data_IF_353942558768
#
_entry.id   IF_353942558768
#
_cell.length_a   1.000
_cell.length_b   1.000
_cell.length_c   1.000
_cell.angle_alpha   90.00
_cell.angle_beta   90.00
_cell.angle_gamma   90.00
#
_symmetry.space_group_name_H-M   'P 1'
#
loop_
_entity.id
_entity.type
_entity.pdbx_description
1 polymer ?
#
# COMPACT_ATOMS: atom_id res chain seq x y z
N UNK A 1 31.00 -7.00 29.15
CA UNK A 1 31.81 -6.33 28.91
C UNK A 1 30.44 -5.33 27.36
N UNK A 2 29.63 -4.89 28.01
CA UNK A 2 28.80 -4.21 26.53
C UNK A 2 29.55 -3.09 25.70
N UNK A 3 29.77 -3.67 24.47
CA UNK A 3 30.32 -2.96 23.46
C UNK A 3 29.40 -1.64 23.19
N UNK A 4 30.15 -0.75 23.21
CA UNK A 4 29.26 0.82 23.45
C UNK A 4 28.65 0.64 21.69
N UNK A 5 27.35 0.88 21.80
CA UNK A 5 26.32 0.86 20.70
C UNK A 5 26.10 2.17 21.24
N UNK A 6 26.41 3.44 21.15
CA UNK A 6 25.56 4.38 21.84
C UNK A 6 24.17 4.55 21.26
N UNK A 7 23.06 4.84 22.33
CA UNK A 7 21.48 5.72 21.40
C UNK A 7 20.87 4.93 21.14
N UNK A 8 20.81 3.28 21.85
CA UNK A 8 19.87 2.70 22.03
C UNK A 8 19.22 1.68 20.25
N UNK A 9 20.78 2.04 19.02
CA UNK A 9 20.84 1.25 18.03
C UNK A 9 21.17 -0.44 18.60
N UNK A 10 20.73 -1.05 17.45
CA UNK A 10 20.81 -2.31 17.98
C UNK A 10 22.42 -2.45 17.08
N UNK A 11 22.72 -1.80 15.80
CA UNK A 11 24.17 -1.85 15.41
C UNK A 11 24.58 -0.82 15.32
N UNK A 12 25.72 -0.25 14.82
CA UNK A 12 26.39 1.19 14.60
C UNK A 12 25.12 1.43 14.24
N UNK A 13 25.31 2.90 14.35
CA UNK A 13 24.56 3.94 13.40
C UNK A 13 24.91 4.06 12.10
N UNK A 14 25.73 4.03 11.71
CA UNK A 14 25.99 4.30 10.37
C UNK A 14 25.80 2.51 9.58
N UNK A 15 25.78 1.92 9.97
CA UNK A 15 25.63 0.93 9.33
C UNK A 15 23.45 0.58 9.66
N UNK A 16 22.84 1.00 10.57
CA UNK A 16 21.72 0.76 10.50
C UNK A 16 20.68 1.78 9.65
N UNK A 17 21.89 2.80 9.39
CA UNK A 17 21.06 3.51 7.78
C UNK A 17 21.68 3.10 6.70
N UNK A 18 22.99 2.79 6.32
CA UNK A 18 22.51 1.29 5.31
C UNK A 18 22.16 0.62 4.83
N UNK A 19 21.55 -0.30 5.98
CA UNK A 19 20.05 -1.14 5.78
C UNK A 19 19.38 -0.39 5.78
N UNK A 20 18.86 0.45 6.15
CA UNK A 20 17.85 1.18 5.75
C UNK A 20 17.65 1.85 4.39
N UNK A 21 18.76 2.12 4.03
CA UNK A 21 18.65 2.56 2.51
C UNK A 21 18.56 1.11 1.93
N UNK A 22 19.02 0.04 1.66
CA UNK A 22 18.57 -1.17 0.98
C UNK A 22 17.09 -1.41 1.21
N UNK A 23 16.81 -1.53 2.52
CA UNK A 23 15.38 -1.54 2.72
C UNK A 23 14.04 -0.47 2.16
N UNK A 24 14.63 0.83 1.93
CA UNK A 24 14.01 1.29 1.13
C UNK A 24 14.03 1.60 -0.45
N UNK A 25 15.31 1.11 -0.63
CA UNK A 25 15.02 0.78 -2.01
C UNK A 25 14.84 -0.52 -3.01
N UNK A 26 14.81 -1.32 -1.98
CA UNK A 26 14.20 -2.81 -1.75
C UNK A 26 12.53 -2.60 -2.27
N UNK A 27 11.71 -1.49 -1.24
CA UNK A 27 10.40 -1.15 -1.12
C UNK A 27 10.00 -0.57 -2.38
N UNK A 28 11.12 0.40 -2.86
CA UNK A 28 10.95 0.91 -3.97
C UNK A 28 10.85 0.45 -5.18
N UNK A 29 11.46 -0.45 -5.52
CA UNK A 29 11.98 -1.25 -6.53
C UNK A 29 10.40 -2.49 -6.28
N UNK A 30 10.25 -2.70 -5.10
CA UNK A 30 8.75 -4.08 -5.37
C UNK A 30 7.75 -2.84 -5.71
N UNK A 31 7.56 -1.77 -5.71
CA UNK A 31 6.17 -0.78 -6.41
C UNK A 31 6.71 -0.75 -7.63
N UNK A 32 8.05 -0.05 -8.03
CA UNK A 32 8.41 -0.17 -9.57
C UNK A 32 7.81 -1.36 -10.66
N UNK A 33 8.27 -2.52 -9.60
CA UNK A 33 7.67 -3.70 -10.34
C UNK A 33 6.41 -4.26 -10.57
N UNK A 34 5.93 -3.28 -9.00
CA UNK A 34 4.07 -3.71 -9.40
C UNK A 34 3.33 -2.59 -10.68
N UNK A 35 4.28 -1.61 -10.38
CA UNK A 35 3.27 -0.49 -11.61
C UNK A 35 4.02 -0.57 -12.63
N UNK A 36 4.78 -0.63 -13.08
CA UNK A 36 4.91 -1.03 -14.71
C UNK A 36 4.44 -1.42 -15.27
N UNK A 37 3.69 -2.11 -14.85
CA UNK A 37 2.82 -2.66 -16.12
C UNK A 37 1.56 -2.04 -16.58
N UNK A 38 1.18 -1.20 -15.70
CA UNK A 38 -0.15 0.20 -15.74
C UNK A 38 0.17 0.83 -17.09
N UNK A 39 1.72 1.14 -17.34
CA UNK A 39 1.78 1.98 -18.49
C UNK A 39 2.12 1.22 -19.90
N UNK A 40 2.14 0.00 -19.87
CA UNK A 40 2.23 -1.05 -20.57
C UNK A 40 0.88 -1.64 -20.89
N UNK A 41 -0.29 -1.45 -20.95
CA UNK A 41 -1.35 -2.15 -21.65
C UNK A 41 -1.88 -1.38 -22.75
N UNK A 42 -1.54 -0.27 -23.54
CA UNK A 42 -1.57 -0.08 -24.86
C UNK A 42 -0.61 -1.16 -25.44
N UNK A 43 0.63 -1.87 -25.25
CA UNK A 43 1.29 -2.38 -25.62
C UNK A 43 1.05 -3.41 -25.76
N UNK A 44 0.57 -3.94 -24.75
CA UNK A 44 0.04 -5.69 -24.46
C UNK A 44 -1.33 -5.87 -24.78
N UNK A 45 -2.56 -5.07 -25.19
CA UNK A 45 -3.24 -4.85 -25.92
C UNK A 45 -3.14 -5.40 -27.51
N UNK A 46 -2.18 -4.59 -27.84
CA UNK A 46 -1.57 -4.45 -29.23
C UNK A 46 -0.71 -6.00 -29.16
N UNK A 47 -0.53 -6.48 -29.05
CA UNK A 47 0.44 -7.79 -28.65
C UNK A 47 -0.08 -9.18 -28.65
N UNK A 48 -1.19 -9.12 -27.50
CA UNK A 48 -2.01 -10.21 -27.35
C UNK A 48 -3.64 -10.19 -27.18
N UNK A 49 -3.99 -9.33 -27.96
CA UNK A 49 -5.29 -8.37 -28.13
C UNK A 49 -5.86 -8.57 -26.66
N UNK A 50 -5.35 -8.19 -25.77
CA UNK A 50 -6.39 -8.21 -24.43
C UNK A 50 -7.34 -7.10 -24.61
N UNK A 51 -8.59 -7.82 -23.24
CA UNK A 51 -9.43 -7.07 -23.13
C UNK A 51 -8.88 -5.47 -22.26
N UNK A 52 -9.69 -4.81 -21.80
CA UNK A 52 -9.59 -4.03 -20.58
C UNK A 52 -9.45 -4.63 -19.58
N UNK A 53 -10.54 -5.61 -19.34
CA UNK A 53 -10.45 -6.12 -18.10
C UNK A 53 -9.65 -6.83 -17.75
N UNK A 54 -9.06 -7.61 -18.28
CA UNK A 54 -7.50 -8.48 -18.72
C UNK A 54 -6.46 -7.53 -18.15
N UNK A 55 -6.57 -6.37 -18.92
CA UNK A 55 -5.28 -5.66 -18.34
C UNK A 55 -5.55 -5.29 -16.50
N UNK A 56 -7.02 -5.32 -16.26
CA UNK A 56 -6.78 -5.01 -14.88
C UNK A 56 -6.78 -5.81 -13.94
N UNK A 57 -6.66 -7.27 -14.37
CA UNK A 57 -6.49 -8.40 -13.73
C UNK A 57 -5.22 -8.84 -13.90
N UNK A 58 -4.37 -8.41 -14.11
CA UNK A 58 -2.50 -8.14 -14.75
C UNK A 58 -2.60 -7.54 -13.18
N UNK A 59 -3.45 -6.41 -13.04
CA UNK A 59 -3.04 -5.46 -11.55
C UNK A 59 -3.50 -6.14 -10.25
N UNK A 60 -4.62 -6.62 -10.61
CA UNK A 60 -5.51 -7.07 -9.36
C UNK A 60 -4.72 -8.33 -8.67
N UNK A 61 -4.31 -9.06 -9.59
CA UNK A 61 -3.79 -10.57 -9.51
C UNK A 61 -2.35 -10.39 -8.55
N UNK A 62 -2.02 -9.36 -8.25
CA UNK A 62 -0.29 -9.05 -7.71
C UNK A 62 -1.20 -8.63 -5.91
N UNK A 63 -2.05 -8.49 -5.53
CA UNK A 63 -2.99 -7.86 -4.63
C UNK A 63 -3.46 -8.98 -4.20
N UNK A 64 -4.36 -10.09 -4.89
CA UNK A 64 -4.66 -11.63 -4.60
C UNK A 64 -3.58 -12.51 -4.03
N UNK A 65 -2.49 -12.45 -4.48
CA UNK A 65 -1.31 -13.20 -3.91
C UNK A 65 -0.60 -13.05 -2.87
N UNK A 66 -0.74 -11.61 -3.12
CA UNK A 66 -0.52 -10.87 -1.34
C UNK A 66 -1.19 -11.15 -0.24
N UNK A 67 -2.49 -10.99 -0.12
CA UNK A 67 -3.53 -11.28 0.35
C UNK A 67 -3.49 -12.79 1.18
N UNK A 68 -3.67 -13.93 -0.13
CA UNK A 68 -3.33 -15.27 0.11
C UNK A 68 -2.35 -15.91 1.13
N UNK A 69 -1.05 -15.01 0.50
CA UNK A 69 0.15 -15.91 1.11
C UNK A 69 0.82 -14.48 2.61
N UNK A 70 0.54 -13.52 2.66
CA UNK A 70 0.65 -12.62 3.80
C UNK A 70 1.02 -13.12 5.11
N UNK A 71 -0.19 -13.99 5.43
CA UNK A 71 0.12 -14.86 6.39
C UNK A 71 1.21 -16.00 6.46
N UNK A 72 1.21 -17.00 5.55
CA UNK A 72 1.80 -17.78 5.75
C UNK A 72 3.30 -17.32 5.42
N UNK A 73 3.82 -16.22 4.49
CA UNK A 73 5.12 -15.68 4.81
C UNK A 73 5.86 -14.86 6.06
N UNK A 74 4.80 -14.68 6.36
CA UNK A 74 4.60 -13.89 7.64
C UNK A 74 5.42 -14.53 9.11
N UNK A 75 4.54 -15.60 8.73
CA UNK A 75 5.07 -16.80 10.14
C UNK A 75 6.29 -17.34 9.67
N UNK A 76 6.82 -17.03 8.28
CA UNK A 76 8.14 -17.95 8.25
C UNK A 76 9.52 -17.17 7.93
N UNK A 77 8.87 -16.35 8.35
CA UNK A 77 9.92 -14.39 8.70
C UNK A 77 10.43 -14.54 10.05
N UNK A 78 9.32 -14.48 10.78
CA UNK A 78 9.46 -14.90 12.19
C UNK A 78 10.06 -16.16 12.62
N UNK A 79 9.70 -16.98 11.99
CA UNK A 79 10.51 -18.38 12.91
C UNK A 79 11.83 -18.74 12.14
N UNK A 80 12.25 -17.96 10.92
CA UNK A 80 13.55 -18.00 9.80
C UNK A 80 14.57 -16.88 10.43
N UNK A 81 15.20 -16.56 9.59
CA UNK A 81 16.06 -15.26 9.23
C UNK A 81 15.11 -14.01 8.61
N UNK A 82 15.08 -13.04 9.22
CA UNK A 82 14.68 -11.92 8.29
C UNK A 82 15.18 -11.34 7.74
N UNK A 83 16.62 -11.01 7.54
CA UNK A 83 17.51 -10.76 6.42
C UNK A 83 17.58 -12.00 5.25
N UNK A 84 17.28 -13.61 5.62
CA UNK A 84 17.43 -14.69 4.42
C UNK A 84 15.82 -14.75 4.12
N UNK A 85 14.81 -14.27 4.82
CA UNK A 85 13.26 -14.27 4.30
C UNK A 85 13.20 -13.43 2.75
N UNK A 86 13.60 -12.04 3.56
CA UNK A 86 13.82 -10.65 2.67
C UNK A 86 14.33 -10.84 1.37
N UNK A 87 15.69 -11.45 1.65
CA UNK A 87 16.53 -11.45 0.26
C UNK A 87 15.95 -12.34 -0.66
N UNK A 88 15.04 -13.63 -0.30
CA UNK A 88 15.10 -14.63 -0.98
C UNK A 88 13.85 -14.07 -1.47
N UNK A 89 12.57 -13.70 -1.24
CA UNK A 89 11.84 -12.60 -1.30
C UNK A 89 11.83 -11.58 -2.71
N UNK A 90 13.00 -10.91 -2.35
CA UNK A 90 13.40 -9.86 -3.22
C UNK A 90 14.10 -10.67 -4.20
N UNK A 91 14.76 -11.72 -4.60
CA UNK A 91 14.98 -12.08 -5.64
C UNK A 91 13.98 -12.55 -6.12
N UNK A 92 13.18 -13.45 -5.51
CA UNK A 92 11.86 -14.30 -6.63
C UNK A 92 10.94 -13.62 -6.74
N UNK A 93 10.62 -12.44 -6.48
CA UNK A 93 9.81 -11.42 -7.14
C UNK A 93 10.66 -10.24 -8.14
N UNK A 94 12.05 -10.74 -8.34
CA UNK A 94 12.81 -9.56 -9.16
C UNK A 94 12.97 -11.06 -10.85
N UNK A 95 12.82 -12.11 -10.42
CA UNK A 95 12.81 -13.47 -10.93
C UNK A 95 11.76 -13.48 -11.67
N UNK A 96 10.75 -13.29 -10.98
CA UNK A 96 9.42 -13.80 -11.85
C UNK A 96 9.14 -12.10 -12.35
N UNK A 97 9.51 -10.69 -12.34
CA UNK A 97 9.46 -9.69 -12.88
C UNK A 97 10.03 -9.97 -14.19
N UNK A 98 11.73 -10.48 -14.53
CA UNK A 98 12.14 -10.61 -15.69
C UNK A 98 11.35 -11.48 -16.36
N UNK A 99 10.49 -12.82 -15.78
CA UNK A 99 9.40 -13.56 -16.27
C UNK A 99 8.74 -13.23 -17.21
N UNK A 100 8.10 -12.00 -17.07
CA UNK A 100 7.17 -11.45 -17.74
C UNK A 100 7.28 -10.95 -19.05
N UNK A 101 8.95 -10.63 -19.18
CA UNK A 101 9.62 -10.27 -19.90
C UNK A 101 9.80 -11.50 -21.20
N UNK A 102 9.77 -12.61 -21.05
CA UNK A 102 9.53 -13.78 -21.61
C UNK A 102 8.52 -14.42 -22.24
N UNK A 103 7.14 -13.81 -21.50
CA UNK A 103 5.97 -14.40 -21.73
C UNK A 103 5.05 -14.07 -23.45
N UNK A 104 4.11 -15.18 -23.60
CA UNK A 104 3.78 -14.68 -24.83
C UNK A 104 2.24 -15.08 -25.12
N UNK A 105 1.64 -15.22 -23.97
CA UNK A 105 0.47 -15.17 -23.71
C UNK A 105 0.09 -14.42 -22.55
N UNK A 106 -1.45 -13.81 -22.45
CA UNK A 106 -2.09 -13.62 -21.26
C UNK A 106 -1.81 -14.42 -20.08
N UNK A 107 -2.14 -15.89 -19.72
CA UNK A 107 -2.32 -16.82 -19.23
C UNK A 107 -0.76 -16.89 -18.40
N UNK A 108 0.60 -16.29 -19.15
CA UNK A 108 1.75 -16.99 -18.73
C UNK A 108 2.14 -15.57 -18.02
N UNK A 109 1.47 -14.52 -19.02
CA UNK A 109 2.12 -13.12 -18.10
C UNK A 109 1.39 -12.79 -16.52
N UNK A 110 -0.22 -13.23 -16.72
CA UNK A 110 -0.69 -13.38 -15.47
C UNK A 110 -0.42 -14.13 -14.50
N UNK A 111 0.28 -15.80 -14.69
CA UNK A 111 1.11 -16.68 -13.44
C UNK A 111 2.20 -15.89 -13.26
N UNK A 112 3.40 -14.84 -13.89
CA UNK A 112 4.22 -14.52 -13.59
C UNK A 112 3.98 -13.10 -12.70
N UNK A 113 2.44 -12.78 -13.05
CA UNK A 113 2.43 -11.22 -12.38
C UNK A 113 1.61 -12.08 -11.02
N UNK A 114 1.08 -13.06 -10.89
CA UNK A 114 0.79 -13.75 -9.34
C UNK A 114 2.03 -14.16 -8.44
N UNK A 115 3.22 -14.56 -9.53
CA UNK A 115 4.33 -15.28 -8.74
C UNK A 115 5.12 -13.75 -7.83
N UNK A 116 5.17 -12.47 -8.66
CA UNK A 116 5.57 -11.60 -8.17
C UNK A 116 4.86 -11.19 -7.03
N UNK A 117 3.10 -10.68 -6.66
CA UNK A 117 3.26 -10.66 -5.55
C UNK A 117 3.11 -11.76 -4.34
N UNK A 118 3.43 -12.73 -5.18
CA UNK A 118 3.62 -14.34 -3.52
C UNK A 118 4.99 -13.73 -3.10
N UNK A 119 6.30 -13.50 -4.05
CA UNK A 119 7.30 -12.74 -3.35
C UNK A 119 7.02 -11.76 -2.74
N UNK A 120 6.01 -10.58 -3.20
CA UNK A 120 6.29 -9.23 -2.23
C UNK A 120 5.45 -9.86 -1.03
N UNK A 121 4.85 -10.77 -0.79
CA UNK A 121 3.16 -10.86 0.24
C UNK A 121 3.89 -11.07 1.82
N UNK A 122 5.61 -10.88 2.15
CA UNK A 122 6.09 -10.91 3.64
C UNK A 122 6.90 -9.69 3.67
N UNK A 123 7.04 -8.58 2.67
CA UNK A 123 7.94 -7.87 2.26
C UNK A 123 7.97 -6.66 3.57
N UNK A 124 6.89 -6.09 3.35
CA UNK A 124 6.56 -4.95 3.78
C UNK A 124 5.94 -5.26 5.67
N UNK A 125 5.49 -6.87 6.11
CA UNK A 125 5.73 -6.89 7.57
C UNK A 125 7.17 -7.12 8.02
N UNK A 126 7.93 -7.72 7.02
CA UNK A 126 9.57 -8.16 7.45
C UNK A 126 10.60 -6.45 7.65
N UNK A 127 10.60 -5.69 6.68
CA UNK A 127 11.24 -4.68 6.69
C UNK A 127 10.98 -3.61 8.18
N UNK A 128 9.28 -3.70 8.50
CA UNK A 128 9.21 -3.06 9.25
C UNK A 128 9.64 -3.53 10.39
N UNK A 129 9.32 -4.68 10.51
CA UNK A 129 9.99 -5.63 12.20
C UNK A 129 11.27 -5.32 12.15
N UNK A 130 12.18 -5.07 11.02
CA UNK A 130 13.72 -4.98 10.58
C UNK A 130 13.76 -3.69 10.99
N UNK A 131 13.30 -2.79 10.51
CA UNK A 131 13.28 -1.55 10.74
C UNK A 131 13.43 -0.88 12.61
N UNK A 132 12.00 -1.26 13.03
CA UNK A 132 11.81 -1.33 14.73
C UNK A 132 12.77 -1.76 15.50
N UNK A 133 13.70 -2.82 15.00
CA UNK A 133 15.14 -3.52 15.87
C UNK A 133 15.94 -2.77 15.71
N UNK A 134 16.27 -2.22 14.27
CA UNK A 134 17.80 -1.55 14.19
C UNK A 134 17.33 -0.31 15.26
N UNK A 135 16.28 0.49 14.85
CA UNK A 135 16.36 1.87 15.29
C UNK A 135 15.81 1.82 16.77
N UNK A 136 16.18 3.20 17.63
CA UNK A 136 16.01 3.64 18.80
C UNK A 136 14.53 4.21 18.55
N UNK A 137 13.52 3.83 19.59
CA UNK A 137 12.38 4.52 19.20
C UNK A 137 11.78 5.72 19.20
N UNK A 138 12.86 6.29 20.13
CA UNK A 138 12.45 7.83 19.65
C UNK A 138 12.03 8.61 18.27
N UNK A 139 13.29 7.52 17.36
CA UNK A 139 13.39 8.30 15.65
C UNK A 139 12.42 6.76 15.03
N UNK A 140 11.83 5.95 15.13
CA UNK A 140 11.50 4.90 15.10
C UNK A 140 9.62 5.22 13.86
N UNK A 141 9.23 6.16 14.91
CA UNK A 141 7.93 6.54 13.63
C UNK A 141 8.37 7.43 12.36
N UNK A 142 9.54 8.12 12.35
CA UNK A 142 10.21 8.98 11.25
C UNK A 142 10.39 8.48 10.64
N UNK A 143 11.43 7.37 10.91
CA UNK A 143 12.07 6.24 10.00
C UNK A 143 11.00 5.25 8.94
N UNK A 144 10.32 4.75 10.08
CA UNK A 144 9.14 3.95 9.70
C UNK A 144 8.58 4.87 8.36
N UNK A 145 8.02 6.57 8.37
CA UNK A 145 7.34 7.27 7.75
C UNK A 145 8.15 7.62 6.55
N UNK A 146 9.77 7.34 6.24
CA UNK A 146 10.68 7.71 5.44
C UNK A 146 10.45 6.62 4.42
N UNK A 147 10.12 5.52 5.00
CA UNK A 147 10.43 3.91 4.63
C UNK A 147 9.17 4.17 3.67
N UNK A 148 8.11 4.40 4.12
CA UNK A 148 6.79 4.37 3.66
C UNK A 148 6.84 5.10 2.37
N UNK A 149 7.52 6.19 2.63
CA UNK A 149 7.35 7.19 1.14
C UNK A 149 8.06 6.28 -0.37
N UNK A 150 8.72 5.74 0.02
CA UNK A 150 9.03 4.32 -1.18
C UNK A 150 7.94 4.04 -1.53
N UNK A 151 6.58 3.74 -1.28
CA UNK A 151 5.90 3.53 -1.91
C UNK A 151 5.23 4.62 -3.20
N UNK A 152 4.52 5.99 -2.93
CA UNK A 152 4.45 6.29 -3.73
C UNK A 152 5.73 6.92 -4.86
N UNK A 153 6.96 7.16 -4.60
CA UNK A 153 7.81 7.58 -5.27
C UNK A 153 8.09 6.03 -6.17
N UNK A 154 8.06 4.54 -5.87
CA UNK A 154 8.20 3.69 -6.42
C UNK A 154 7.08 3.68 -7.89
N UNK A 155 5.89 3.69 -7.21
CA UNK A 155 4.82 3.74 -8.02
C UNK A 155 4.88 4.70 -9.05
N UNK A 156 5.04 6.05 -9.02
CA UNK A 156 5.87 6.96 -9.88
C UNK A 156 6.60 6.87 -10.87
N UNK A 157 7.59 6.06 -10.42
CA UNK A 157 9.21 5.96 -10.66
C UNK A 157 8.47 4.64 -11.99
N UNK A 158 8.11 3.48 -11.42
CA UNK A 158 7.38 2.16 -12.27
C UNK A 158 6.27 2.84 -13.57
N UNK A 159 5.46 3.78 -13.19
CA UNK A 159 4.83 3.98 -14.21
C UNK A 159 5.16 5.32 -15.25
N UNK A 160 6.34 5.70 -14.86
CA UNK A 160 7.05 7.18 -15.79
C UNK A 160 8.47 5.53 -16.81
N UNK A 161 9.05 4.92 -16.19
CA UNK A 161 9.96 4.31 -16.71
C UNK A 161 8.99 2.97 -17.52
N UNK A 162 8.09 2.72 -17.34
CA UNK A 162 7.57 1.96 -18.00
C UNK A 162 6.79 2.23 -19.33
N UNK A 163 6.04 3.63 -19.25
CA UNK A 163 6.30 4.24 -20.26
C UNK A 163 7.28 5.22 -21.35
N UNK A 164 8.11 5.27 -20.60
CA UNK A 164 9.38 5.70 -21.67
C UNK A 164 10.08 4.35 -22.08
N UNK A 165 10.49 3.14 -21.34
CA UNK A 165 11.08 2.07 -22.25
C UNK A 165 9.84 1.24 -23.25
N UNK A 166 8.79 1.30 -22.81
CA UNK A 166 7.83 0.66 -23.18
C UNK A 166 7.62 1.69 -24.72
N UNK A 167 7.92 2.61 -25.05
CA UNK A 167 7.53 3.92 -25.99
C UNK A 167 9.00 3.46 -26.76
N UNK A 168 10.16 3.16 -26.53
CA UNK A 168 11.18 3.60 -27.48
C UNK A 168 11.77 1.94 -27.82
N UNK A 169 12.01 1.25 -26.78
CA UNK A 169 12.46 -0.41 -26.76
C UNK A 169 11.57 -1.18 -26.89
N UNK A 170 9.93 -1.30 -26.49
CA UNK A 170 9.05 -2.05 -25.99
C UNK A 170 9.09 -2.40 -25.14
N UNK A 171 7.88 -3.05 -24.89
CA UNK A 171 7.16 -3.25 -23.24
C UNK A 171 8.16 -4.41 -22.44
N UNK A 172 8.56 -5.54 -23.15
CA UNK A 172 9.80 -6.53 -22.91
C UNK A 172 10.70 -6.07 -21.96
N UNK A 173 10.92 -5.24 -22.60
CA UNK A 173 12.66 -4.66 -22.26
C UNK A 173 12.24 -3.47 -20.91
N UNK A 174 10.66 -2.96 -20.38
CA UNK A 174 10.08 -2.35 -19.75
C UNK A 174 10.64 -3.10 -18.30
N UNK A 175 9.87 -4.50 -18.53
CA UNK A 175 10.17 -5.75 -17.31
C UNK A 175 11.45 -5.69 -17.05
N UNK A 176 12.26 -6.18 -18.11
CA UNK A 176 13.92 -6.35 -17.77
C UNK A 176 14.44 -5.54 -17.07
N UNK A 177 14.84 -4.15 -17.60
CA UNK A 177 15.14 -3.13 -17.14
C UNK A 177 14.80 -2.87 -15.77
N UNK A 178 13.93 -2.91 -15.13
CA UNK A 178 13.13 -2.47 -13.75
C UNK A 178 13.45 -3.70 -13.07
N UNK A 179 13.71 -4.69 -13.44
CA UNK A 179 13.94 -6.11 -12.70
C UNK A 179 15.24 -5.78 -11.79
N UNK A 180 16.41 -5.60 -13.00
CA UNK A 180 17.84 -5.88 -12.80
C UNK A 180 18.32 -4.62 -11.56
N UNK A 181 17.62 -3.66 -10.93
CA UNK A 181 18.37 -3.06 -10.13
C UNK A 181 18.01 -3.46 -8.99
N UNK A 182 16.63 -4.09 -8.45
CA UNK A 182 15.75 -4.42 -7.18
C UNK A 182 16.48 -5.77 -7.37
N UNK A 183 16.98 -7.02 -8.49
CA UNK A 183 17.93 -8.07 -8.57
C UNK A 183 19.43 -7.96 -7.90
N UNK A 184 19.66 -6.61 -8.16
CA UNK A 184 21.43 -6.20 -7.34
C UNK A 184 20.77 -6.20 -6.11
N UNK A 185 20.14 -5.13 -5.48
CA UNK A 185 19.61 -4.76 -4.05
C UNK A 185 20.00 -6.00 -3.67
N UNK A 186 18.49 -6.96 -4.09
CA UNK A 186 18.37 -8.25 -3.11
C UNK A 186 19.40 -9.04 -2.82
N UNK A 187 20.49 -9.21 -4.15
CA UNK A 187 22.05 -10.11 -3.96
C UNK A 187 22.78 -8.77 -2.45
N UNK A 188 22.68 -7.85 -2.80
CA UNK A 188 23.05 -7.05 -1.42
C UNK A 188 22.96 -6.72 -0.24
N UNK A 189 21.47 -7.41 -0.25
CA UNK A 189 20.48 -7.72 1.31
C UNK A 189 21.48 -8.96 1.99
N UNK A 190 21.91 -9.90 1.12
CA UNK A 190 22.18 -11.25 0.94
C UNK A 190 23.80 -11.07 2.35
N UNK A 191 24.36 -9.63 2.09
CA UNK A 191 25.55 -8.85 2.69
C UNK A 191 25.45 -8.75 3.85
N UNK A 192 24.17 -7.93 3.98
CA UNK A 192 24.02 -7.78 5.46
C UNK A 192 23.92 -8.28 6.94
N UNK A 193 24.37 -7.58 8.06
CA UNK A 193 24.61 -8.72 9.00
C UNK A 193 23.53 -9.29 9.82
N UNK A 194 23.11 -10.25 9.62
CA UNK A 194 21.78 -10.76 10.59
C UNK A 194 21.97 -10.71 11.88
N UNK A 195 20.65 -10.57 12.53
CA UNK A 195 21.03 -10.20 13.97
C UNK A 195 19.56 -11.79 14.40
N UNK A 196 19.81 -11.88 15.83
CA UNK A 196 19.55 -13.28 16.23
C UNK A 196 17.73 -12.29 16.60
N UNK A 197 16.69 -12.96 16.19
CA UNK A 197 15.14 -12.50 16.37
C UNK A 197 15.16 -13.30 17.42
N UNK A 198 14.69 -12.62 18.87
CA UNK A 198 14.15 -12.96 20.22
C UNK A 198 13.32 -14.26 19.91
N UNK A 199 13.67 -15.41 20.44
CA UNK A 199 13.03 -16.39 21.04
C UNK A 199 11.69 -16.75 21.43
N UNK A 200 10.31 -16.43 21.09
CA UNK A 200 9.11 -16.06 21.79
C UNK A 200 8.96 -16.87 23.33
N UNK A 201 9.71 -17.62 23.38
CA UNK A 201 9.92 -18.42 25.12
C UNK A 201 10.02 -17.63 25.75
N UNK A 202 10.70 -16.32 25.31
CA UNK A 202 11.27 -15.17 26.81
C UNK A 202 9.94 -14.32 27.33
N UNK A 203 9.76 -15.06 28.71
CA UNK A 203 8.47 -14.65 29.39
C UNK A 203 8.03 -13.43 29.94
N UNK A 204 8.77 -11.57 28.39
CA UNK A 204 8.31 -10.56 29.24
C UNK A 204 8.17 -9.64 28.49
N UNK A 205 7.27 -10.13 27.70
CA UNK A 205 6.28 -9.20 26.82
C UNK A 205 4.90 -9.57 27.46
N UNK A 206 4.17 -8.02 27.93
CA UNK A 206 2.72 -8.11 28.85
C UNK A 206 1.68 -7.97 27.64
N UNK A 207 2.01 -7.82 26.45
CA UNK A 207 0.77 -7.93 25.74
C UNK A 207 1.02 -9.14 24.32
N UNK A 208 2.08 -9.74 24.36
CA UNK A 208 2.25 -11.16 23.56
C UNK A 208 1.40 -12.26 24.71
N UNK A 209 1.97 -12.03 26.24
CA UNK A 209 1.14 -12.73 26.90
C UNK A 209 -0.19 -12.98 27.12
N UNK A 210 -0.79 -11.52 27.07
CA UNK A 210 -2.72 -11.44 26.71
C UNK A 210 -3.03 -11.89 25.46
N UNK A 211 -2.62 -11.62 24.42
CA UNK A 211 -2.81 -12.51 23.43
C UNK A 211 -2.67 -13.95 23.11
N UNK A 212 -1.17 -14.54 23.79
CA UNK A 212 -1.53 -15.94 24.21
C UNK A 212 -2.50 -16.80 24.60
N UNK A 213 -3.48 -15.72 26.04
CA UNK A 213 -4.20 -16.16 26.99
C UNK A 213 -5.52 -15.97 26.13
N UNK A 214 -5.84 -15.10 25.33
CA UNK A 214 -7.06 -15.03 24.34
C UNK A 214 -7.52 -16.00 23.18
N UNK A 215 -8.30 -16.68 23.70
CA UNK A 215 -8.71 -17.59 22.67
C UNK A 215 -9.24 -17.04 20.95
N UNK A 216 -8.84 -17.35 19.92
CA UNK A 216 -9.35 -17.13 18.81
C UNK A 216 -10.85 -16.68 18.59
N UNK A 217 -12.10 -17.04 19.12
CA UNK A 217 -13.16 -16.85 18.92
C UNK A 217 -13.30 -15.66 20.32
N UNK A 218 -12.47 -15.06 21.19
CA UNK A 218 -12.51 -13.95 21.89
C UNK A 218 -12.00 -12.86 21.12
N UNK A 219 -11.18 -13.21 20.62
CA UNK A 219 -10.60 -12.05 19.65
C UNK A 219 -11.49 -11.96 18.17
N UNK A 220 -12.08 -13.07 17.81
CA UNK A 220 -12.94 -12.70 16.54
C UNK A 220 -14.66 -12.11 17.02
N UNK A 221 -14.82 -12.02 18.46
CA UNK A 221 -16.14 -11.70 18.48
C UNK A 221 -15.88 -10.06 19.32
N UNK A 222 -14.42 -9.90 19.93
CA UNK A 222 -14.12 -8.06 20.26
C UNK A 222 -14.18 -7.44 18.16
N UNK A 223 -13.60 -8.33 17.40
CA UNK A 223 -14.06 -7.58 16.30
C UNK A 223 -14.91 -7.29 15.65
N UNK A 224 -15.94 -8.72 15.58
CA UNK A 224 -17.49 -8.33 15.33
C UNK A 224 -18.21 -7.29 16.12
N UNK A 225 -17.85 -7.56 17.48
CA UNK A 225 -18.58 -6.49 18.67
C UNK A 225 -18.25 -4.79 18.33
N UNK A 226 -16.97 -4.50 17.63
CA UNK A 226 -16.37 -3.36 17.54
C UNK A 226 -17.11 -2.69 16.12
N UNK A 227 -18.46 -2.19 15.86
CA UNK A 227 -18.65 -1.33 14.68
C UNK A 227 -18.19 -0.11 14.08
N UNK A 228 -17.54 0.55 14.83
CA UNK A 228 -16.44 1.15 14.37
C UNK A 228 -15.58 0.97 13.78
N UNK A 229 -15.09 -0.27 13.82
CA UNK A 229 -13.98 -0.94 13.04
C UNK A 229 -14.32 -1.61 11.67
N UNK A 230 -14.89 -1.76 11.72
CA UNK A 230 -15.74 -2.91 10.66
C UNK A 230 -15.86 -2.03 9.44
N UNK A 231 -16.65 -0.56 10.16
CA UNK A 231 -17.01 0.61 9.13
C UNK A 231 -16.01 0.67 8.95
N UNK A 232 -14.55 1.01 9.75
CA UNK A 232 -13.84 1.34 9.28
C UNK A 232 -12.83 1.04 7.99
N UNK A 233 -13.26 -0.67 8.45
CA UNK A 233 -12.26 -1.45 7.08
C UNK A 233 -13.47 -1.48 5.78
N UNK A 234 -14.49 -0.99 5.46
CA UNK A 234 -14.81 -1.15 4.75
C UNK A 234 -14.62 0.40 3.50
N UNK A 235 -14.96 1.42 4.55
CA UNK A 235 -14.44 2.51 4.03
C UNK A 235 -13.18 2.58 3.39
N UNK A 236 -12.36 2.16 4.18
CA UNK A 236 -10.68 2.18 3.69
C UNK A 236 -10.60 1.82 2.95
N UNK A 237 -11.48 0.06 2.37
CA UNK A 237 -10.90 -0.50 0.95
C UNK A 237 -12.34 0.53 -0.10
N UNK A 238 -13.11 1.40 0.68
CA UNK A 238 -13.65 2.07 -0.73
C UNK A 238 -12.79 3.48 -1.31
N UNK A 239 -12.03 3.91 -0.02
CA UNK A 239 -10.47 4.97 -0.20
C UNK A 239 -9.84 3.84 -1.15
N UNK A 240 -9.18 2.93 -0.98
CA UNK A 240 -8.31 2.20 -1.54
C UNK A 240 -8.99 1.64 -3.38
N UNK A 241 -9.84 1.33 -3.43
CA UNK A 241 -10.62 0.97 -4.28
C UNK A 241 -10.42 2.39 -5.54
N UNK A 242 -10.54 3.64 -4.89
CA UNK A 242 -10.67 5.02 -5.76
C UNK A 242 -9.22 5.37 -6.28
N UNK A 243 -8.38 5.15 -4.88
CA UNK A 243 -6.94 5.69 -5.03
C UNK A 243 -6.39 4.12 -6.33
N UNK A 244 -6.46 3.28 -6.44
CA UNK A 244 -5.97 2.16 -7.18
C UNK A 244 -6.74 1.68 -8.22
N UNK A 245 -7.99 2.42 -8.46
CA UNK A 245 -8.39 2.80 -10.32
C UNK A 245 -7.72 3.96 -10.83
N UNK A 246 -7.32 4.59 -10.13
CA UNK A 246 -6.87 6.16 -11.22
C UNK A 246 -5.04 5.90 -11.09
N UNK A 247 -4.74 5.09 -10.24
CA UNK A 247 -3.11 4.97 -10.07
C UNK A 247 -3.22 3.99 -11.76
N UNK A 248 -4.07 3.14 -11.75
CA UNK A 248 -3.98 1.83 -12.79
C UNK A 248 -4.07 1.98 -13.96
N UNK A 249 -4.98 3.55 -14.43
CA UNK A 249 -5.65 4.11 -15.92
C UNK A 249 -5.97 5.56 -15.91
N UNK A 250 -5.33 6.10 -15.21
CA UNK A 250 -4.93 7.20 -15.69
C UNK A 250 -3.59 7.30 -16.83
N UNK A 251 -2.86 6.88 -16.59
CA UNK A 251 -1.87 6.55 -18.01
C UNK A 251 -2.87 6.33 -19.19
N UNK A 252 -3.37 5.68 -19.00
CA UNK A 252 -4.05 5.07 -20.41
C UNK A 252 -5.40 5.58 -20.90
N UNK A 253 -5.75 6.55 -19.74
CA UNK A 253 -6.92 7.78 -19.90
C UNK A 253 -6.22 8.79 -20.95
N UNK A 254 -4.81 9.44 -19.85
CA UNK A 254 -4.29 10.46 -20.82
C UNK A 254 -4.16 10.14 -22.46
N UNK A 255 -3.72 8.59 -22.84
CA UNK A 255 -2.98 8.29 -24.06
C UNK A 255 -4.30 8.61 -25.28
N UNK A 256 -5.62 7.93 -24.68
CA UNK A 256 -6.15 7.40 -25.23
C UNK A 256 -7.31 8.35 -25.57
N UNK A 257 -7.89 9.23 -24.59
CA UNK A 257 -8.60 10.29 -24.53
C UNK A 257 -7.66 11.66 -24.75
N UNK A 258 -6.50 11.92 -24.71
CA UNK A 258 -6.09 13.16 -24.54
C UNK A 258 -5.04 13.25 -26.08
N UNK A 259 -4.93 11.80 -27.10
CA UNK A 259 -4.26 11.60 -27.29
C UNK A 259 -2.29 11.64 -27.59
N UNK A 260 -2.08 11.51 -26.16
CA UNK A 260 -0.75 11.82 -26.10
C UNK A 260 0.13 10.78 -26.04
N UNK A 261 1.36 10.25 -26.63
CA UNK A 261 2.16 9.52 -26.34
C UNK A 261 2.39 8.73 -25.32
N UNK A 262 2.44 7.29 -25.18
CA UNK A 262 2.84 6.84 -23.57
C UNK A 262 3.26 7.35 -22.71
N UNK A 263 4.56 8.29 -23.30
CA UNK A 263 5.72 8.76 -22.56
C UNK A 263 4.99 9.73 -21.43
N UNK A 264 4.30 10.54 -22.19
CA UNK A 264 3.75 11.83 -22.14
C UNK A 264 2.90 11.37 -20.82
N UNK A 265 1.68 10.41 -21.62
CA UNK A 265 0.59 9.94 -20.57
C UNK A 265 1.21 9.46 -19.31
N UNK A 266 2.26 8.30 -19.16
CA UNK A 266 2.99 7.68 -17.90
C UNK A 266 3.32 9.07 -16.70
N UNK A 267 3.95 9.92 -17.93
CA UNK A 267 4.31 11.03 -16.53
C UNK A 267 3.45 11.95 -16.17
N UNK A 268 2.25 11.94 -17.05
CA UNK A 268 1.26 12.75 -16.43
C UNK A 268 0.32 12.40 -15.46
N UNK A 269 0.09 10.89 -15.62
CA UNK A 269 -0.34 10.15 -14.59
C UNK A 269 0.43 10.39 -13.03
N UNK A 270 1.77 9.74 -13.28
CA UNK A 270 2.63 9.12 -12.03
C UNK A 270 3.08 10.87 -11.00
N UNK A 271 2.56 12.06 -11.65
CA UNK A 271 2.92 13.29 -11.04
C UNK A 271 1.35 13.20 -10.03
N UNK A 272 0.12 12.78 -10.74
CA UNK A 272 -1.14 12.56 -9.66
C UNK A 272 -0.63 11.66 -8.33
N UNK A 273 0.70 10.85 -8.50
CA UNK A 273 0.83 10.02 -7.10
C UNK A 273 1.96 10.53 -6.20
N UNK A 274 2.77 11.46 -7.08
CA UNK A 274 3.58 12.12 -5.84
C UNK A 274 2.90 13.09 -5.17
N UNK A 275 1.95 13.43 -5.69
CA UNK A 275 1.42 14.52 -4.66
C UNK A 275 0.45 14.30 -3.54
N UNK A 276 0.54 12.35 -3.08
CA UNK A 276 0.20 11.51 -2.33
C UNK A 276 1.51 11.74 -1.08
N UNK A 277 2.33 12.10 -1.14
CA UNK A 277 3.66 12.88 -0.49
C UNK A 277 2.86 13.75 0.09
N UNK A 278 2.39 14.87 -0.20
CA UNK A 278 1.83 15.64 0.37
C UNK A 278 0.72 15.50 1.28
N UNK A 279 -0.41 14.60 0.96
CA UNK A 279 -1.62 14.74 1.07
C UNK A 279 -1.52 13.70 2.41
N UNK A 280 -0.55 12.57 2.76
CA UNK A 280 -0.45 12.16 4.37
C UNK A 280 -0.04 12.97 5.34
N UNK A 281 0.89 13.60 5.69
CA UNK A 281 1.68 14.66 6.43
C UNK A 281 0.13 15.63 6.65
N UNK A 282 -0.11 16.40 5.80
CA UNK A 282 -1.25 17.07 5.92
C UNK A 282 -2.60 16.71 6.65
N UNK A 283 -3.36 15.37 5.91
CA UNK A 283 -4.32 14.72 6.48
C UNK A 283 -3.64 14.69 8.07
N UNK A 284 -3.03 14.05 8.48
CA UNK A 284 -2.16 13.89 9.51
C UNK A 284 -2.51 14.90 10.84
N UNK A 285 -1.85 16.16 10.28
CA UNK A 285 -1.85 17.46 10.85
C UNK A 285 -3.05 17.94 11.27
N UNK A 286 -4.27 17.65 10.24
CA UNK A 286 -4.96 18.48 10.10
C UNK A 286 -6.43 17.27 11.26
N UNK A 287 -6.10 15.90 11.01
CA UNK A 287 -7.05 15.26 11.89
C UNK A 287 -6.34 15.26 13.62
N UNK A 288 -5.42 15.67 13.55
CA UNK A 288 -4.58 15.85 14.85
C UNK A 288 -5.48 16.93 15.36
N UNK A 289 -5.01 18.19 14.79
CA UNK A 289 -5.52 19.67 15.47
C UNK A 289 -6.86 19.45 15.62
N UNK A 290 -7.99 19.12 15.26
CA UNK A 290 -9.23 18.91 14.92
C UNK A 290 -9.58 18.11 16.47
N UNK A 291 -8.66 16.84 16.60
CA UNK A 291 -9.09 15.61 17.66
C UNK A 291 -9.00 16.54 18.86
N UNK A 292 -8.40 17.28 19.22
CA UNK A 292 -8.13 18.05 20.47
C UNK A 292 -9.25 19.04 20.36
N UNK A 293 -10.43 19.07 19.94
CA UNK A 293 -11.68 19.59 19.70
C UNK A 293 -12.82 18.56 20.03
N UNK A 294 -12.88 17.69 19.08
CA UNK A 294 -13.27 16.61 19.06
C UNK A 294 -13.18 15.41 19.05
N UNK A 295 -13.26 13.95 19.69
CA UNK A 295 -12.80 12.49 19.91
C UNK A 295 -12.81 12.19 18.31
N UNK A 296 -14.19 12.91 18.27
CA UNK A 296 -14.80 11.86 16.70
C UNK A 296 -14.21 12.51 15.48
N UNK A 297 -13.06 13.57 15.40
CA UNK A 297 -12.43 13.98 14.51
C UNK A 297 -11.78 13.10 13.93
N UNK A 298 -11.49 12.02 14.31
CA UNK A 298 -10.63 10.83 13.91
C UNK A 298 -11.55 10.14 12.63
N UNK A 299 -12.95 10.02 12.65
CA UNK A 299 -13.60 9.40 11.42
C UNK A 299 -14.34 10.32 10.98
N UNK A 300 -14.73 11.94 11.36
CA UNK A 300 -15.29 12.92 10.43
C UNK A 300 -14.29 13.43 9.55
N UNK A 301 -13.29 13.66 9.98
CA UNK A 301 -12.28 13.26 8.56
C UNK A 301 -11.86 13.04 7.66
N UNK A 302 -11.44 11.76 7.69
CA UNK A 302 -11.70 10.53 6.46
C UNK A 302 -13.36 10.96 6.05
N UNK A 303 -14.04 11.09 6.58
CA UNK A 303 -15.62 11.21 5.99
C UNK A 303 -15.57 12.36 5.01
N UNK A 304 -14.87 13.31 5.53
CA UNK A 304 -14.91 14.61 4.84
C UNK A 304 -14.33 14.94 4.15
N UNK A 305 -12.77 14.14 4.20
CA UNK A 305 -11.90 13.83 2.89
C UNK A 305 -12.14 13.13 2.08
N UNK A 306 -12.87 12.04 2.12
CA UNK A 306 -13.16 11.03 0.91
C UNK A 306 -14.73 11.90 0.34
N UNK A 307 -15.17 12.36 1.09
CA UNK A 307 -16.56 13.31 0.30
C UNK A 307 -15.38 14.51 -0.76
N UNK A 308 -15.14 15.19 0.08
CA UNK A 308 -14.10 16.10 -1.14
C UNK A 308 -13.19 15.45 -2.14
N UNK A 309 -12.63 14.57 -2.01
CA UNK A 309 -11.78 13.53 -2.89
C UNK A 309 -12.72 13.40 -3.91
N UNK A 310 -14.18 12.47 -3.38
CA UNK A 310 -15.09 12.26 -4.96
C UNK A 310 -15.36 12.91 -5.18
N UNK A 311 -15.96 14.31 -4.65
CA UNK A 311 -16.44 15.25 -5.23
C UNK A 311 -15.76 15.90 -6.47
N UNK A 312 -14.03 16.15 -6.56
CA UNK A 312 -12.73 16.85 -6.96
C UNK A 312 -12.97 15.94 -8.34
N UNK A 313 -12.82 14.57 -8.21
CA UNK A 313 -12.60 13.73 -9.33
C UNK A 313 -14.41 13.51 -10.07
N UNK A 314 -15.26 13.36 -9.23
CA UNK A 314 -16.65 13.63 -10.06
C UNK A 314 -16.47 14.84 -10.72
N UNK A 315 -16.26 16.12 -10.25
CA UNK A 315 -15.84 17.52 -11.09
C UNK A 315 -15.49 17.45 -12.04
N UNK A 316 -14.07 16.70 -12.12
CA UNK A 316 -12.97 16.78 -12.84
C UNK A 316 -13.37 15.76 -14.30
N UNK A 317 -14.05 14.89 -14.33
CA UNK A 317 -14.19 13.76 -14.68
C UNK A 317 -15.51 13.98 -15.80
N UNK A 318 -16.61 14.38 -15.07
CA UNK A 318 -18.11 15.34 -15.51
C UNK A 318 -17.78 16.64 -16.33
N UNK A 319 -17.45 17.50 -15.88
CA UNK A 319 -17.84 18.56 -15.97
C UNK A 319 -16.33 19.48 -16.68
N UNK A 320 -15.44 18.98 -17.13
CA UNK A 320 -14.33 19.20 -16.86
C UNK A 320 -13.07 18.85 -18.15
N UNK A 321 -12.46 19.50 -18.87
CA UNK A 321 -11.82 19.01 -20.12
C UNK A 321 -10.53 19.88 -20.04
N UNK A 322 -9.21 19.18 -20.84
CA UNK A 322 -8.13 19.74 -21.02
C UNK A 322 -7.06 20.26 -19.58
N UNK A 323 -6.39 21.50 -19.36
CA UNK A 323 -5.70 21.97 -18.41
C UNK A 323 -6.72 22.44 -17.60
N UNK A 324 -8.22 22.48 -16.50
CA UNK A 324 -8.56 22.24 -15.79
C UNK A 324 -8.86 21.29 -15.36
N UNK A 325 -9.40 19.96 -15.97
CA UNK A 325 -9.59 18.61 -15.87
C UNK A 325 -8.34 18.38 -14.78
N UNK A 326 -7.46 18.28 -15.76
CA UNK A 326 -6.06 17.67 -15.09
C UNK A 326 -5.64 18.60 -13.69
N UNK A 327 -5.54 20.02 -13.46
CA UNK A 327 -5.76 20.68 -12.30
C UNK A 327 -6.25 20.32 -11.07
N UNK A 328 -7.49 19.46 -11.32
CA UNK A 328 -8.33 19.19 -10.43
C UNK A 328 -7.73 17.52 -10.46
N UNK A 329 -7.47 16.81 -11.09
CA UNK A 329 -7.19 15.58 -11.42
C UNK A 329 -5.98 15.63 -10.11
N UNK A 330 -4.78 16.48 -10.16
CA UNK A 330 -3.86 16.76 -9.11
C UNK A 330 -4.56 17.19 -7.72
N UNK A 331 -5.25 17.94 -7.94
CA UNK A 331 -5.90 18.08 -5.99
C UNK A 331 -6.32 16.84 -5.82
N UNK A 332 -6.96 16.41 -6.34
CA UNK A 332 -7.92 14.92 -6.54
C UNK A 332 -6.78 14.09 -5.24
N UNK A 333 -5.57 13.72 -6.45
CA UNK A 333 -4.45 12.81 -5.58
C UNK A 333 -4.10 13.06 -4.35
N UNK A 334 -3.99 14.78 -4.05
CA UNK A 334 -3.32 15.26 -2.89
C UNK A 334 -4.39 14.77 -1.82
N UNK A 335 -5.95 15.23 -2.36
CA UNK A 335 -6.65 14.85 -1.25
C UNK A 335 -6.99 13.63 -0.73
N UNK A 336 -6.57 12.72 -2.15
CA UNK A 336 -7.31 10.71 -1.84
C UNK A 336 -6.17 10.04 -0.90
N UNK A 337 -5.06 10.90 -0.37
CA UNK A 337 -4.22 10.55 0.73
C UNK A 337 -4.48 10.85 1.90
N UNK A 338 -5.38 11.95 1.93
CA UNK A 338 -5.74 12.93 3.57
C UNK A 338 -6.08 11.72 4.52
N UNK A 339 -7.36 10.98 3.90
CA UNK A 339 -7.93 10.55 5.11
C UNK A 339 -6.86 9.36 5.83
N UNK A 340 -5.96 8.98 5.21
CA UNK A 340 -5.18 8.08 5.76
C UNK A 340 -4.27 7.75 6.93
N UNK A 341 -3.90 8.24 7.63
CA UNK A 341 -3.50 8.45 8.96
C UNK A 341 -4.81 8.12 9.99
N UNK A 342 -5.64 9.10 9.73
CA UNK A 342 -6.50 8.85 10.58
C UNK A 342 -6.65 7.67 10.77
N UNK A 343 -7.62 6.87 9.52
CA UNK A 343 -8.46 5.45 9.23
C UNK A 343 -7.29 4.59 9.95
N UNK A 344 -6.02 4.55 9.48
CA UNK A 344 -4.99 3.69 10.34
C UNK A 344 -5.39 3.96 11.70
N UNK A 345 -5.26 4.85 12.25
CA UNK A 345 -4.87 5.52 13.74
C UNK A 345 -6.30 4.53 14.40
N UNK A 346 -7.55 4.95 14.07
CA UNK A 346 -9.14 4.44 14.08
C UNK A 346 -8.96 2.75 14.56
N UNK A 347 -8.57 2.12 13.43
CA UNK A 347 -8.04 0.61 13.86
C UNK A 347 -7.01 0.42 14.63
N UNK A 348 -6.85 1.10 15.49
CA UNK A 348 -5.51 0.87 16.24
C UNK A 348 -6.17 1.56 17.95
N UNK A 349 -7.02 2.48 18.11
CA UNK A 349 -7.36 3.07 19.14
C UNK A 349 -9.28 2.08 19.77
N UNK A 350 -9.47 1.49 19.16
CA UNK A 350 -10.76 0.95 19.33
C UNK A 350 -10.62 -0.71 19.85
N UNK A 351 -9.72 -1.18 19.89
CA UNK A 351 -8.90 -2.42 19.87
C UNK A 351 -8.13 -2.48 20.83
N UNK A 352 -7.81 -3.75 22.28
CA UNK A 352 -7.35 -3.82 22.89
C UNK A 352 -6.00 -4.27 22.37
N UNK A 353 -4.80 -3.50 23.26
CA UNK A 353 -3.27 -2.95 22.57
C UNK A 353 -2.70 -4.27 22.10
N UNK A 354 -3.00 -5.26 23.11
CA UNK A 354 -2.54 -6.39 22.27
C UNK A 354 -2.68 -7.46 20.63
N UNK A 355 -4.47 -6.44 20.66
CA UNK A 355 -4.61 -6.64 19.10
C UNK A 355 -3.99 -6.13 18.04
N UNK A 356 -3.50 -4.34 17.93
CA UNK A 356 -3.45 -3.49 17.52
C UNK A 356 -2.92 -4.06 16.14
N UNK A 357 -2.03 -4.83 15.81
CA UNK A 357 -1.04 -5.23 15.00
C UNK A 357 -2.09 -6.26 14.04
N UNK A 358 -2.75 -6.80 14.70
CA UNK A 358 -3.61 -8.16 14.27
C UNK A 358 -4.60 -6.74 13.62
N UNK A 359 -5.43 -6.16 14.04
CA UNK A 359 -6.48 -5.11 13.46
C UNK A 359 -5.85 -4.63 12.81
N UNK A 360 -4.54 -4.34 12.70
CA UNK A 360 -4.12 -3.38 11.10
C UNK A 360 -3.88 -4.37 10.18
N UNK A 361 -3.72 -5.65 10.46
CA UNK A 361 -3.23 -6.31 9.55
C UNK A 361 -4.60 -6.99 8.52
N UNK A 362 -5.45 -6.79 9.02
CA UNK A 362 -7.26 -7.35 8.87
C UNK A 362 -7.28 -6.06 8.10
N UNK A 363 -7.05 -4.90 8.94
CA UNK A 363 -7.56 -3.76 7.72
C UNK A 363 -6.96 -3.68 6.10
N UNK A 364 -5.54 -4.53 6.12
CA UNK A 364 -4.69 -4.64 5.19
C UNK A 364 -5.13 -5.47 3.70
N UNK A 365 -6.18 -6.26 4.97
CA UNK A 365 -6.25 -7.36 4.19
C UNK A 365 -7.94 -6.81 2.96
N UNK A 366 -8.41 -6.44 3.91
CA UNK A 366 -9.55 -5.38 3.14
C UNK A 366 -9.13 -4.87 2.13
N UNK A 367 -8.35 -3.71 2.44
CA UNK A 367 -7.88 -3.18 1.53
C UNK A 367 -7.41 -3.59 0.49
N UNK A 368 -6.55 -4.71 0.30
CA UNK A 368 -6.64 -5.68 -0.94
C UNK A 368 -7.38 -5.98 -1.53
N UNK A 369 -7.95 -6.93 -1.27
CA UNK A 369 -8.86 -7.75 -1.08
C UNK A 369 -10.37 -6.84 -1.96
N UNK A 370 -10.57 -5.55 -1.71
CA UNK A 370 -12.18 -5.18 -1.63
C UNK A 370 -11.51 -3.67 -2.64
N UNK A 371 -10.76 -3.03 -1.97
CA UNK A 371 -10.23 -2.16 -2.53
C UNK A 371 -8.79 -2.11 -3.67
N UNK A 372 -7.79 -2.63 -3.57
CA UNK A 372 -6.60 -2.32 -4.68
C UNK A 372 -6.83 -3.09 -5.62
N UNK A 373 -7.31 -4.18 -5.40
CA UNK A 373 -7.70 -5.53 -6.41
C UNK A 373 -8.62 -5.10 -7.40
N UNK A 374 -10.00 -4.61 -6.30
CA UNK A 374 -11.12 -4.73 -7.16
C UNK A 374 -11.17 -3.60 -8.24
N UNK A 375 -10.88 -2.46 -7.75
CA UNK A 375 -10.87 -1.15 -8.27
C UNK A 375 -10.34 -1.17 -9.91
N UNK A 376 -8.92 -1.65 -10.14
CA UNK A 376 -8.36 -1.97 -11.59
C UNK A 376 -9.17 -2.63 -12.39
N UNK A 377 -9.43 -3.92 -11.56
CA UNK A 377 -10.47 -4.66 -12.39
C UNK A 377 -11.70 -4.04 -12.87
N UNK A 378 -12.79 -3.50 -12.11
CA UNK A 378 -13.98 -2.63 -12.17
C UNK A 378 -13.89 -1.54 -13.19
N UNK A 379 -12.73 -0.73 -13.30
CA UNK A 379 -12.61 0.06 -14.43
C UNK A 379 -12.19 -0.77 -15.86
N UNK A 380 -11.52 -2.02 -15.80
CA UNK A 380 -11.49 -2.43 -16.99
C UNK A 380 -12.35 -3.02 -17.81
N UNK A 381 -13.45 -3.51 -16.91
CA UNK A 381 -14.95 -4.23 -16.93
C UNK A 381 -15.67 -3.20 -17.57
N UNK A 382 -16.03 -2.04 -17.28
CA UNK A 382 -16.94 -0.84 -17.58
C UNK A 382 -16.34 -0.52 -18.71
N UNK A 383 -14.48 -0.23 -18.64
CA UNK A 383 -14.31 0.23 -19.84
C UNK A 383 -13.85 -0.49 -21.27
N UNK A 384 -14.20 -2.05 -20.78
CA UNK A 384 -14.83 -2.91 -22.17
C UNK A 384 -16.29 -2.48 -23.05
N UNK A 385 -17.27 -1.81 -21.56
CA UNK A 385 -18.55 -1.72 -22.45
C UNK A 385 -18.89 -0.05 -22.81
N UNK A 386 -18.57 0.54 -21.91
CA UNK A 386 -18.96 1.96 -22.01
C UNK A 386 -17.21 2.95 -22.19
N UNK A 387 -16.28 2.45 -22.54
CA UNK A 387 -15.35 3.33 -22.55
C UNK A 387 -14.42 3.68 -21.31
N UNK A 388 -13.32 4.05 -21.64
CA UNK A 388 -12.40 4.37 -20.09
C UNK A 388 -13.02 5.69 -19.61
N UNK A 389 -13.30 6.65 -19.77
CA UNK A 389 -13.66 7.90 -19.91
C UNK A 389 -14.96 8.20 -18.53
N UNK A 390 -16.40 6.67 -19.28
CA UNK A 390 -17.51 6.40 -18.20
C UNK A 390 -16.79 5.47 -17.28
N UNK A 391 -15.56 4.71 -17.35
CA UNK A 391 -15.52 4.12 -16.20
C UNK A 391 -14.73 4.92 -15.13
N UNK A 392 -14.32 5.49 -15.58
CA UNK A 392 -13.03 6.37 -14.36
C UNK A 392 -14.74 7.41 -13.83
N UNK A 393 -15.28 7.97 -14.39
CA UNK A 393 -16.33 8.59 -13.90
C UNK A 393 -17.25 7.99 -13.18
N UNK A 394 -17.39 6.73 -12.61
CA UNK A 394 -17.86 6.37 -12.13
C UNK A 394 -17.21 5.61 -10.52
N UNK A 395 -15.96 5.86 -11.04
CA UNK A 395 -14.88 5.85 -9.38
C UNK A 395 -15.19 6.55 -8.60
N UNK A 396 -15.63 7.84 -8.36
CA UNK A 396 -16.09 8.64 -7.36
C UNK A 396 -17.15 8.08 -6.29
N UNK A 397 -17.70 7.42 -6.84
CA UNK A 397 -19.26 6.84 -6.52
C UNK A 397 -18.97 5.93 -4.74
N UNK A 398 -17.56 4.90 -4.92
CA UNK A 398 -17.00 4.27 -3.98
C UNK A 398 -16.19 5.60 -3.01
N UNK A 399 -15.82 6.57 -3.18
CA UNK A 399 -15.23 7.64 -2.09
C UNK A 399 -16.42 7.83 -1.27
N UNK A 400 -17.79 8.19 -1.74
CA UNK A 400 -18.65 8.62 -1.64
C UNK A 400 -19.31 7.58 -0.57
N UNK A 401 -19.20 6.14 -0.97
CA UNK A 401 -19.84 5.31 -0.51
C UNK A 401 -18.65 5.12 1.06
N UNK A 402 -18.03 5.22 1.01
CA UNK A 402 -16.65 5.29 2.00
C UNK A 402 -16.71 6.22 3.24
N UNK A 403 -17.25 7.79 2.42
CA UNK A 403 -17.27 8.73 3.01
C UNK A 403 -18.82 8.18 4.15
N UNK A 404 -19.86 7.66 3.17
CA UNK A 404 -20.64 7.30 3.92
C UNK A 404 -20.63 6.36 5.32
N UNK A 405 -19.69 5.60 5.10
CA UNK A 405 -19.37 4.26 6.06
C UNK A 405 -18.47 4.87 7.39
N UNK A 406 -17.30 5.96 7.09
CA UNK A 406 -16.65 6.80 8.13
C UNK A 406 -17.56 7.75 8.73
N UNK A 407 -18.57 8.33 8.21
CA UNK A 407 -19.66 9.24 8.80
C UNK A 407 -20.42 8.31 9.86
N UNK A 408 -20.90 7.12 9.19
CA UNK A 408 -21.67 6.18 10.38
C UNK A 408 -20.45 5.49 11.57
N UNK A 409 -19.56 5.08 11.19
CA UNK A 409 -18.07 4.71 11.84
C UNK A 409 -18.62 5.63 12.73
N UNK A 410 -18.41 6.99 13.00
CA UNK A 410 -18.14 7.94 13.66
C UNK A 410 -19.30 8.29 14.95
N UNK A 411 -20.37 7.56 14.62
CA UNK A 411 -21.10 7.79 15.85
C UNK A 411 -21.29 6.09 16.75
N UNK A 412 -20.34 5.36 16.37
CA UNK A 412 -20.57 4.11 17.62
C UNK A 412 -18.86 4.07 18.05
N UNK A 413 -18.12 5.79 17.22
CA UNK A 413 -16.69 5.64 17.91
C UNK A 413 -16.11 5.64 19.23
N UNK A 414 -17.10 6.54 19.94
CA UNK A 414 -16.46 7.30 21.56
C UNK A 414 -17.19 5.77 21.99
N UNK A 415 -18.15 4.95 22.24
CA UNK A 415 -18.86 4.30 22.39
C UNK A 415 -17.74 2.60 22.78
N UNK A 416 -16.99 2.50 21.37
CA UNK A 416 -15.96 1.59 21.19
C UNK A 416 -14.89 1.82 21.57
N UNK A 417 -14.62 3.26 21.98
CA UNK A 417 -13.43 3.47 22.28
C UNK A 417 -13.67 3.82 23.90
N UNK A 418 -14.54 3.67 24.14
CA UNK A 418 -14.70 3.29 26.02
C UNK A 418 -14.70 2.11 26.50
N UNK A 419 -15.19 1.20 25.61
CA UNK A 419 -15.23 -0.60 25.97
C UNK A 419 -13.35 -0.83 25.92
N UNK A 420 -12.21 -0.37 25.38
CA UNK A 420 -11.15 -0.92 25.41
C UNK A 420 -10.90 -0.61 27.04
N UNK A 421 -10.10 -1.63 27.46
CA UNK A 421 -9.70 -1.84 28.67
C UNK A 421 -8.33 -0.69 28.64
N UNK A 422 -7.85 -0.30 29.22
CA UNK A 422 -7.22 1.03 30.06
C UNK A 422 -5.73 0.06 30.51
N UNK A 423 -5.07 -0.90 29.61
CA UNK A 423 -3.99 -0.95 30.02
C UNK A 423 -3.11 -0.34 30.34
N UNK A 424 -2.80 0.22 31.55
CA UNK A 424 -1.54 0.95 32.02
C UNK A 424 -0.25 0.22 31.80
N UNK A 425 0.64 0.64 30.87
CA UNK A 425 1.74 0.30 30.63
C UNK A 425 2.83 0.63 31.92
N UNK A 426 2.86 0.42 32.58
CA UNK A 426 3.85 0.36 33.50
C UNK A 426 5.37 0.32 33.13
N UNK A 427 6.12 1.65 32.76
CA UNK A 427 7.36 1.75 32.11
C UNK A 427 7.75 1.10 33.38
N UNK A 428 8.61 0.19 33.47
CA UNK A 428 9.46 -0.83 34.25
C UNK A 428 11.11 0.56 34.16
N UNK A 429 11.32 0.78 35.39
CA UNK A 429 12.34 1.85 35.74
C UNK A 429 13.64 1.19 35.64
#
# INVERSE_FOLDING_TARGET
MKNGVPDGYLLSKGYSYYIFALLFLLYMFDYIDRMVVVSLFPFLKADFGLSDTQCGLLVSTVYWSIVVLSVHTSLIIDRWSRKKSIGLMALFWSVATVACAFTKSFSQLFVARTAIGAGEAGYAPGGTAMISALFPEKIRSMIVGLWTAALPLGSAVGIMLGGYIATHYGWRHAFGVVALPGFVVAILFFFVRDYKTVNLETKTNPEAQCRAQMKSKEILRQFTRTPSLLLTYVAFAGCMFLTASYLSWLPTYFHRVENLPMEKAAFKGSLVMLLAIIGFPLGGFLVDRWRKRRINARLLFPALSSLATGGIFLLAFYSLHGPSQYALILLGGAAASAFYPAAIAVTQDVVHPGLRATSYSLCVIFQNLLGSSLGPLFVGAVSDQYGIHYALTLVPLFSFLAAGFFFAASFFYETDLARVEKVQLSAES
#
